data_IF_372551138556
#
_entry.id   IF_372551138556
#
_cell.length_a   1.000
_cell.length_b   1.000
_cell.length_c   1.000
_cell.angle_alpha   90.00
_cell.angle_beta   90.00
_cell.angle_gamma   90.00
#
_symmetry.space_group_name_H-M   'P 1'
#
loop_
_entity.id
_entity.type
_entity.pdbx_description
1 polymer ?
#
# COMPACT_ATOMS: atom_id res chain seq x y z
N UNK A 1 -28.85 7.57 -3.39
CA UNK A 1 -28.58 5.69 -2.89
C UNK A 1 -29.13 5.47 -3.83
N UNK A 2 -28.65 3.88 -4.38
CA UNK A 2 -29.86 2.87 -5.14
C UNK A 2 -30.84 1.71 -4.30
N UNK A 3 -30.28 1.69 -3.23
CA UNK A 3 -30.58 0.87 -2.19
C UNK A 3 -32.33 1.12 -1.63
N UNK A 4 -33.21 0.14 -1.83
CA UNK A 4 -34.88 1.06 -1.30
C UNK A 4 -34.70 1.23 0.14
N UNK A 5 -34.20 0.29 0.92
CA UNK A 5 -34.21 0.10 2.16
C UNK A 5 -33.64 0.91 2.64
N UNK A 6 -32.56 1.30 2.09
CA UNK A 6 -31.74 2.80 3.01
C UNK A 6 -32.15 3.47 2.54
N UNK A 7 -32.80 4.18 1.74
CA UNK A 7 -33.92 5.36 1.49
C UNK A 7 -34.42 5.19 1.83
N UNK A 8 -36.02 4.17 1.75
CA UNK A 8 -36.76 4.08 3.09
C UNK A 8 -36.87 4.46 4.52
N UNK A 9 -35.23 4.00 4.85
CA UNK A 9 -34.90 4.48 6.52
C UNK A 9 -34.36 5.58 6.78
N UNK A 10 -33.48 6.44 5.85
CA UNK A 10 -33.20 7.50 6.18
C UNK A 10 -33.70 8.97 5.63
N UNK A 11 -34.76 8.49 4.18
CA UNK A 11 -35.70 9.22 3.61
C UNK A 11 -34.19 10.81 3.14
N UNK A 12 -34.73 11.99 3.57
CA UNK A 12 -33.67 12.63 2.91
C UNK A 12 -32.62 13.16 4.04
N UNK A 13 -32.57 12.82 5.38
CA UNK A 13 -32.11 12.95 6.69
C UNK A 13 -30.29 12.25 5.89
N UNK A 14 -29.98 12.17 4.85
CA UNK A 14 -28.86 11.52 4.73
C UNK A 14 -27.73 12.81 4.66
N UNK A 15 -26.28 12.46 5.07
CA UNK A 15 -25.77 14.15 5.12
C UNK A 15 -24.53 13.73 5.11
N UNK A 16 -23.29 14.21 4.08
CA UNK A 16 -22.25 13.81 3.75
C UNK A 16 -20.91 15.06 4.00
N UNK A 17 -20.27 14.90 4.72
CA UNK A 17 -19.13 15.93 5.68
C UNK A 17 -17.92 15.32 5.05
N UNK A 18 -17.20 16.46 4.50
CA UNK A 18 -15.66 16.12 4.03
C UNK A 18 -14.89 16.79 5.01
N UNK A 19 -14.74 15.58 5.48
CA UNK A 19 -13.47 16.16 6.80
C UNK A 19 -12.08 16.77 6.62
N UNK A 20 -11.75 16.63 5.03
CA UNK A 20 -10.62 16.68 4.52
C UNK A 20 -10.39 18.65 5.01
N UNK A 21 -11.08 19.30 5.33
CA UNK A 21 -10.55 20.94 5.84
C UNK A 21 -10.83 20.54 7.52
N UNK A 22 -11.21 19.80 7.93
CA UNK A 22 -11.62 19.62 9.79
C UNK A 22 -10.14 19.42 10.44
N UNK A 23 -9.56 20.59 11.11
CA UNK A 23 -8.40 20.30 11.74
C UNK A 23 -8.57 19.47 13.35
N UNK A 24 -9.78 19.93 13.62
CA UNK A 24 -9.95 20.15 15.00
C UNK A 24 -11.86 19.54 15.13
N UNK A 25 -12.65 19.42 16.54
CA UNK A 25 -13.31 19.21 17.02
C UNK A 25 -14.28 20.22 16.89
N UNK A 26 -13.94 21.53 16.60
CA UNK A 26 -14.79 23.21 16.64
C UNK A 26 -15.08 22.89 14.92
N UNK A 27 -14.04 22.41 14.30
CA UNK A 27 -14.39 22.64 12.52
C UNK A 27 -14.82 21.25 12.24
N UNK A 28 -14.65 20.13 12.74
CA UNK A 28 -15.28 19.50 12.69
C UNK A 28 -17.35 19.27 12.26
N UNK A 29 -17.16 20.09 13.88
CA UNK A 29 -18.87 20.14 14.35
C UNK A 29 -19.78 21.75 12.86
N UNK A 30 -18.40 22.43 12.46
CA UNK A 30 -18.78 23.15 11.84
C UNK A 30 -19.48 22.63 10.34
N UNK A 31 -18.80 21.92 10.12
CA UNK A 31 -19.12 21.37 8.55
C UNK A 31 -19.91 20.31 8.92
N UNK A 32 -20.03 19.81 10.00
CA UNK A 32 -21.78 18.81 10.42
C UNK A 32 -22.79 20.10 9.80
N UNK A 33 -23.03 20.74 10.81
CA UNK A 33 -23.58 21.74 10.99
C UNK A 33 -24.36 22.15 9.78
N UNK A 34 -23.12 22.63 8.30
CA UNK A 34 -23.29 23.39 7.03
C UNK A 34 -23.92 22.16 6.64
N UNK A 35 -23.58 20.92 6.73
CA UNK A 35 -23.89 19.70 5.74
C UNK A 35 -25.57 19.11 5.72
N UNK A 36 -25.98 19.60 7.13
CA UNK A 36 -27.17 19.51 7.71
C UNK A 36 -28.09 20.84 7.49
N UNK A 37 -27.18 21.88 6.76
CA UNK A 37 -28.15 22.93 6.29
C UNK A 37 -28.28 24.01 7.61
N UNK A 38 -27.81 23.48 8.71
CA UNK A 38 -27.79 24.81 9.97
C UNK A 38 -27.21 25.86 9.76
N UNK A 39 -27.86 27.16 10.18
CA UNK A 39 -27.21 28.50 10.27
C UNK A 39 -27.21 28.51 12.09
N UNK A 40 -25.36 28.52 12.60
CA UNK A 40 -25.51 29.06 14.15
C UNK A 40 -25.92 30.55 13.74
N UNK A 41 -26.74 30.64 14.52
CA UNK A 41 -26.89 32.52 15.23
C UNK A 41 -25.76 32.86 16.02
N UNK A 42 -25.47 34.58 15.51
CA UNK A 42 -24.64 34.64 16.44
C UNK A 42 -24.61 35.08 17.68
N UNK A 43 -23.93 34.26 19.12
CA UNK A 43 -23.53 34.25 20.21
C UNK A 43 -24.21 32.35 20.51
N UNK A 44 -24.48 31.86 19.55
CA UNK A 44 -25.31 30.42 20.21
C UNK A 44 -24.13 29.56 20.01
N UNK A 45 -23.96 28.35 20.76
CA UNK A 45 -23.39 27.37 20.89
C UNK A 45 -23.22 26.76 19.61
N UNK A 46 -22.23 26.40 18.81
CA UNK A 46 -22.34 25.02 17.60
C UNK A 46 -22.28 23.83 18.03
N UNK A 47 -22.31 23.77 19.33
CA UNK A 47 -22.25 21.95 19.94
C UNK A 47 -23.44 21.77 20.34
N UNK A 48 -24.29 22.72 21.23
CA UNK A 48 -25.44 23.11 20.88
C UNK A 48 -26.25 22.57 19.91
N UNK A 49 -26.34 23.97 19.14
CA UNK A 49 -27.28 23.52 18.17
C UNK A 49 -27.34 22.44 17.25
N UNK A 50 -25.91 21.55 17.52
CA UNK A 50 -25.80 20.62 16.50
C UNK A 50 -26.26 19.19 17.74
N UNK A 51 -26.32 18.98 19.16
CA UNK A 51 -27.26 18.48 19.97
C UNK A 51 -28.14 18.47 20.20
N UNK A 52 -29.18 20.01 20.23
CA UNK A 52 -30.34 19.64 20.23
C UNK A 52 -30.95 19.44 18.79
N UNK A 53 -30.52 19.98 17.56
CA UNK A 53 -30.83 18.83 16.29
C UNK A 53 -30.99 17.54 16.21
N UNK A 54 -29.68 16.87 16.77
CA UNK A 54 -29.96 15.30 16.91
C UNK A 54 -30.70 14.64 17.82
N UNK A 55 -30.89 15.25 18.96
CA UNK A 55 -31.81 14.90 20.17
C UNK A 55 -33.23 15.30 19.95
N UNK A 56 -33.28 16.61 19.02
CA UNK A 56 -35.28 16.69 18.51
C UNK A 56 -35.24 15.90 17.14
N UNK A 57 -34.22 15.20 16.83
CA UNK A 57 -34.63 14.57 15.24
C UNK A 57 -35.69 13.17 15.61
N UNK A 58 -36.79 13.10 15.46
CA UNK A 58 -38.08 11.46 15.62
C UNK A 58 -37.87 10.55 14.05
N UNK A 59 -36.78 11.02 12.96
CA UNK A 59 -36.57 10.33 12.01
C UNK A 59 -34.95 9.90 12.13
N UNK A 60 -34.53 8.52 11.69
CA UNK A 60 -32.95 7.65 11.77
C UNK A 60 -32.48 8.84 10.80
N UNK A 61 -31.17 9.33 10.83
CA UNK A 61 -30.19 10.16 10.72
C UNK A 61 -29.51 9.01 10.15
N UNK A 62 -28.52 9.51 8.29
CA UNK A 62 -27.58 8.76 8.51
C UNK A 62 -26.18 10.19 7.80
N UNK A 63 -25.08 10.19 8.76
CA UNK A 63 -23.66 10.74 8.38
C UNK A 63 -22.66 9.88 8.08
N UNK A 64 -22.50 10.64 7.28
CA UNK A 64 -20.66 10.14 6.18
C UNK A 64 -19.97 11.32 6.57
N UNK A 65 -19.22 10.49 6.80
CA UNK A 65 -17.93 11.37 7.69
C UNK A 65 -16.77 10.84 6.28
N UNK A 66 -16.46 11.70 5.24
CA UNK A 66 -15.00 11.83 4.15
C UNK A 66 -13.66 12.10 4.67
N UNK A 67 -13.02 11.02 4.91
CA UNK A 67 -11.69 11.54 5.30
C UNK A 67 -11.09 11.89 6.49
N UNK A 68 -12.03 11.16 7.80
CA UNK A 68 -11.80 11.15 8.63
C UNK A 68 -10.59 11.37 9.74
N UNK A 69 -9.35 11.13 9.39
CA UNK A 69 -8.34 10.67 9.26
C UNK A 69 -7.73 12.24 9.22
N UNK A 70 -8.40 13.82 8.93
CA UNK A 70 -7.74 14.69 9.29
C UNK A 70 -7.49 15.55 10.73
N UNK A 71 -9.26 15.49 11.08
CA UNK A 71 -9.44 15.92 12.21
C UNK A 71 -9.04 15.03 13.64
N UNK A 72 -9.14 13.64 12.82
CA UNK A 72 -8.08 12.66 14.10
C UNK A 72 -6.32 12.76 14.23
N UNK A 73 -5.98 12.72 13.10
CA UNK A 73 -4.62 12.74 13.13
C UNK A 73 -3.68 14.26 13.35
N UNK A 74 -4.36 14.98 13.50
CA UNK A 74 -3.54 16.21 13.25
C UNK A 74 -3.36 16.87 15.10
N UNK A 75 -2.32 17.25 14.97
CA UNK A 75 -2.16 17.62 16.28
C UNK A 75 -2.99 18.85 17.12
N UNK A 76 -4.18 18.79 17.15
CA UNK A 76 -5.55 19.27 17.96
C UNK A 76 -5.91 18.38 18.87
N UNK A 77 -6.76 18.93 19.52
CA UNK A 77 -7.45 18.02 20.60
C UNK A 77 -7.91 16.73 20.49
N UNK A 78 -7.43 15.81 20.34
CA UNK A 78 -7.56 14.29 19.49
C UNK A 78 -8.74 13.36 20.63
N UNK A 79 -8.49 14.51 21.99
CA UNK A 79 -9.83 14.05 22.84
C UNK A 79 -11.22 14.13 22.90
N UNK A 80 -11.32 15.74 21.78
CA UNK A 80 -12.49 16.58 21.75
C UNK A 80 -12.91 15.63 20.75
N UNK A 81 -12.15 15.39 19.94
CA UNK A 81 -12.74 14.74 18.48
C UNK A 81 -13.19 13.17 18.80
N UNK A 82 -12.44 12.41 19.80
CA UNK A 82 -13.22 11.32 20.38
C UNK A 82 -14.51 11.36 20.88
N UNK A 83 -14.16 12.28 21.82
CA UNK A 83 -15.49 12.45 23.16
C UNK A 83 -16.69 12.69 21.72
N UNK A 84 -16.58 14.14 20.80
CA UNK A 84 -17.68 14.07 19.95
C UNK A 84 -18.00 13.01 19.12
N UNK A 85 -17.45 12.24 18.55
CA UNK A 85 -17.58 11.27 17.56
C UNK A 85 -18.49 10.09 18.45
N UNK A 86 -18.10 9.90 19.65
CA UNK A 86 -17.98 8.62 21.06
C UNK A 86 -19.97 9.26 21.37
N UNK A 87 -20.33 10.39 21.15
CA UNK A 87 -21.39 11.30 21.49
C UNK A 87 -22.13 10.55 20.29
N UNK A 88 -21.75 11.25 19.37
CA UNK A 88 -22.89 10.77 18.05
C UNK A 88 -22.80 9.36 17.91
N UNK A 89 -21.65 8.35 18.40
CA UNK A 89 -22.22 6.71 18.03
C UNK A 89 -23.15 6.15 18.58
N UNK A 90 -23.67 7.00 19.83
CA UNK A 90 -24.08 6.77 21.35
C UNK A 90 -25.87 7.26 21.09
N UNK A 91 -26.00 7.83 19.81
CA UNK A 91 -27.56 8.33 19.60
C UNK A 91 -28.18 7.36 19.21
N UNK A 92 -29.56 7.20 19.62
CA UNK A 92 -30.11 5.62 18.79
C UNK A 92 -31.05 5.98 17.49
N UNK A 93 -30.83 7.01 17.19
CA UNK A 93 -31.22 7.56 15.61
C UNK A 93 -30.26 8.04 14.83
N UNK A 94 -28.97 8.07 15.28
CA UNK A 94 -27.83 7.95 13.88
C UNK A 94 -27.10 6.80 13.71
N UNK A 95 -26.90 6.55 12.46
CA UNK A 95 -25.61 5.75 11.69
C UNK A 95 -25.13 6.77 11.20
N UNK A 96 -23.73 5.93 11.34
CA UNK A 96 -22.53 6.83 11.14
C UNK A 96 -21.58 5.78 10.14
N UNK A 97 -21.27 6.39 9.11
CA UNK A 97 -20.39 5.88 7.82
C UNK A 97 -18.76 6.97 8.29
N UNK A 98 -18.09 6.02 8.52
CA UNK A 98 -17.12 7.04 8.38
C UNK A 98 -15.88 6.17 7.54
N UNK A 99 -14.93 6.99 6.67
CA UNK A 99 -14.12 6.69 5.71
C UNK A 99 -12.44 6.97 6.47
N UNK A 100 -11.18 6.42 6.79
CA UNK A 100 -10.18 6.81 7.12
C UNK A 100 -9.24 5.99 6.78
N UNK A 101 -8.07 6.80 6.52
CA UNK A 101 -6.91 6.21 6.67
C UNK A 101 -6.06 5.47 7.80
N UNK A 102 -6.65 4.29 8.32
CA UNK A 102 -6.13 3.94 9.40
C UNK A 102 -6.61 2.27 10.01
N UNK A 103 -5.56 1.99 10.92
CA UNK A 103 -6.08 0.80 10.68
C UNK A 103 -7.27 0.01 11.91
N UNK A 104 -8.12 0.95 12.83
CA UNK A 104 -8.97 1.28 13.55
C UNK A 104 -9.82 2.47 13.27
N UNK A 105 -10.91 2.23 13.82
CA UNK A 105 -11.97 3.74 13.76
C UNK A 105 -11.71 4.56 14.83
N UNK A 106 -11.88 5.77 15.47
CA UNK A 106 -12.00 6.63 16.25
C UNK A 106 -12.32 6.15 17.38
N UNK A 107 -11.55 6.49 18.72
CA UNK A 107 -12.18 6.31 19.99
C UNK A 107 -12.95 4.86 20.28
N UNK A 108 -13.48 4.59 21.23
CA UNK A 108 -13.94 3.35 22.06
C UNK A 108 -15.22 2.88 21.19
N UNK A 109 -15.59 3.17 20.11
CA UNK A 109 -17.18 3.06 19.34
C UNK A 109 -16.98 1.37 18.89
N UNK A 110 -17.36 0.43 18.82
CA UNK A 110 -17.70 -0.30 18.15
C UNK A 110 -18.20 -0.74 16.67
N UNK A 111 -17.23 0.03 15.96
CA UNK A 111 -16.78 -0.34 14.27
C UNK A 111 -17.05 -1.57 13.98
N UNK A 112 -17.89 -1.34 12.86
CA UNK A 112 -17.94 -2.56 12.18
C UNK A 112 -17.20 -1.87 10.90
N UNK A 113 -15.97 -3.08 10.43
CA UNK A 113 -14.86 -2.63 9.71
C UNK A 113 -15.13 -3.02 8.18
N UNK A 114 -15.17 -2.62 7.47
CA UNK A 114 -15.61 -3.03 6.07
C UNK A 114 -14.36 -3.59 5.56
N UNK A 115 -14.13 -4.74 4.57
CA UNK A 115 -13.17 -5.52 3.86
C UNK A 115 -12.16 -6.23 4.78
N UNK A 116 -12.40 -6.74 6.09
CA UNK A 116 -12.00 -7.43 6.83
C UNK A 116 -10.82 -6.47 7.75
N UNK A 117 -9.82 -7.60 8.04
CA UNK A 117 -8.99 -7.18 9.05
C UNK A 117 -7.66 -6.19 8.48
N UNK A 118 -7.38 -6.47 7.26
CA UNK A 118 -6.52 -5.62 6.40
C UNK A 118 -7.28 -4.36 5.93
N UNK A 119 -8.77 -4.07 6.19
CA UNK A 119 -9.37 -3.08 5.34
C UNK A 119 -9.69 -3.41 4.16
N UNK A 120 -10.07 -2.62 3.01
CA UNK A 120 -10.43 -2.31 1.33
C UNK A 120 -10.18 -2.99 0.88
N UNK A 121 -9.83 -4.12 0.14
CA UNK A 121 -8.83 -4.75 -0.48
C UNK A 121 -8.45 -4.17 -2.17
N UNK A 122 -7.41 -4.33 -3.05
CA UNK A 122 -7.73 -4.34 -4.27
C UNK A 122 -8.65 -4.92 -4.77
N UNK A 123 -9.31 -5.00 -6.23
CA UNK A 123 -9.83 -5.21 -6.70
C UNK A 123 -9.32 -6.85 -7.44
N UNK A 124 -10.41 -7.94 -7.48
CA UNK A 124 -9.85 -9.17 -8.13
C UNK A 124 -9.53 -8.60 -9.64
N UNK A 125 -8.73 -9.48 -9.96
CA UNK A 125 -7.99 -8.92 -11.44
C UNK A 125 -9.26 -9.36 -12.22
N UNK A 126 -10.51 -9.91 -11.95
CA UNK A 126 -11.63 -9.84 -13.00
C UNK A 126 -12.79 -8.69 -13.25
N UNK A 127 -13.03 -8.03 -11.22
CA UNK A 127 -13.04 -6.51 -11.62
C UNK A 127 -12.60 -5.51 -11.72
N UNK A 128 -11.76 -5.78 -12.10
CA UNK A 128 -10.45 -5.08 -12.25
C UNK A 128 -10.27 -4.71 -13.74
N UNK A 129 -10.82 -5.77 -14.57
CA UNK A 129 -10.70 -5.90 -15.95
C UNK A 129 -11.95 -5.23 -16.50
N UNK A 130 -13.22 -5.71 -15.78
CA UNK A 130 -14.36 -4.78 -15.80
C UNK A 130 -14.19 -3.35 -15.83
N UNK A 131 -13.51 -3.08 -14.72
CA UNK A 131 -13.32 -1.60 -14.26
C UNK A 131 -12.48 -1.09 -15.75
N UNK A 132 -11.45 -1.24 -15.92
CA UNK A 132 -10.45 -0.69 -16.93
C UNK A 132 -11.00 -0.45 -18.00
N UNK A 133 -12.09 -1.55 -18.93
CA UNK A 133 -12.39 -1.97 -19.39
C UNK A 133 -13.93 -0.77 -19.78
N UNK A 134 -14.61 -0.57 -19.21
CA UNK A 134 -15.67 0.37 -18.80
C UNK A 134 -15.02 1.74 -19.17
N UNK A 135 -14.49 1.83 -17.99
CA UNK A 135 -13.28 3.70 -18.32
C UNK A 135 -12.95 3.85 -19.37
N UNK A 136 -12.08 2.83 -20.20
CA UNK A 136 -11.33 2.95 -21.29
C UNK A 136 -12.50 2.94 -22.81
N UNK A 137 -13.40 2.80 -22.38
CA UNK A 137 -14.48 2.83 -23.55
C UNK A 137 -13.86 1.66 -24.61
N UNK A 138 -13.21 0.70 -23.97
CA UNK A 138 -12.91 -0.61 -24.85
C UNK A 138 -13.77 -1.66 -24.90
N UNK A 139 -14.04 -2.36 -25.79
CA UNK A 139 -14.44 -3.26 -26.30
C UNK A 139 -14.02 -4.57 -26.44
N UNK A 140 -12.69 -4.53 -26.76
CA UNK A 140 -11.74 -5.73 -26.58
C UNK A 140 -10.48 -5.23 -26.45
N UNK A 141 -9.64 -5.73 -26.05
CA UNK A 141 -8.47 -5.80 -25.65
C UNK A 141 -7.76 -7.43 -25.77
N UNK A 142 -6.37 -6.73 -26.03
CA UNK A 142 -5.40 -8.83 -25.34
C UNK A 142 -5.83 -8.77 -23.83
N UNK A 143 -6.31 -9.83 -23.69
CA UNK A 143 -6.27 -10.16 -21.99
C UNK A 143 -5.07 -10.51 -21.32
N UNK A 144 -4.24 -10.87 -22.26
CA UNK A 144 -2.95 -11.10 -21.55
C UNK A 144 -2.07 -10.16 -20.89
N UNK A 145 -2.17 -8.95 -21.87
CA UNK A 145 -0.90 -7.75 -21.77
C UNK A 145 -2.27 -6.68 -20.80
N UNK A 146 -3.51 -6.81 -21.02
CA UNK A 146 -4.41 -6.08 -19.91
C UNK A 146 -3.76 -6.75 -18.51
N UNK A 147 -4.31 -8.37 -18.47
CA UNK A 147 -3.96 -8.70 -16.93
C UNK A 147 -2.25 -8.70 -16.63
N UNK A 148 -1.72 -8.56 -17.37
CA UNK A 148 0.34 -7.99 -17.14
C UNK A 148 -0.17 -6.97 -16.84
N UNK A 149 -0.41 -5.98 -16.93
CA UNK A 149 -0.48 -4.31 -16.70
C UNK A 149 -1.40 -4.18 -15.00
N UNK A 150 -2.55 -5.02 -15.15
CA UNK A 150 -3.65 -5.03 -14.08
C UNK A 150 -3.01 -5.38 -12.64
N UNK A 151 -1.85 -6.63 -12.89
CA UNK A 151 -1.16 -7.22 -11.88
C UNK A 151 0.04 -6.22 -11.86
N UNK A 152 0.64 -5.54 -12.63
CA UNK A 152 1.62 -4.47 -12.24
C UNK A 152 1.45 -3.37 -11.42
N UNK A 153 -0.09 -3.37 -11.58
CA UNK A 153 -0.61 -2.17 -10.58
C UNK A 153 -1.11 -2.92 -9.14
N UNK A 154 -1.47 -4.21 -9.26
CA UNK A 154 -1.63 -4.37 -8.06
C UNK A 154 -3.45 -4.48 -7.76
N UNK A 155 -3.65 -4.46 -9.36
CA UNK A 155 -5.55 -4.30 -9.30
C UNK A 155 -5.49 -2.71 -8.42
N UNK A 156 -5.06 -1.72 -8.03
CA UNK A 156 -5.77 -0.68 -6.88
C UNK A 156 -6.24 0.02 -7.69
N UNK A 157 -7.60 0.23 -7.26
CA UNK A 157 -8.78 1.33 -8.13
C UNK A 157 -8.40 2.57 -8.80
N UNK A 158 -7.56 3.15 -7.96
CA UNK A 158 -7.18 4.57 -8.44
C UNK A 158 -5.70 4.78 -9.85
N UNK A 159 -4.95 3.36 -9.49
CA UNK A 159 -4.33 2.94 -10.50
C UNK A 159 -4.95 2.87 -12.13
N UNK A 160 -6.08 1.43 -11.70
CA UNK A 160 -6.78 1.31 -13.07
C UNK A 160 -7.60 2.39 -13.88
N UNK A 161 -8.08 3.01 -12.71
CA UNK A 161 -9.09 4.81 -13.24
C UNK A 161 -7.99 5.50 -14.28
N UNK A 162 -7.29 5.73 -13.23
CA UNK A 162 -6.17 6.60 -14.57
C UNK A 162 -5.62 6.05 -15.96
N UNK A 163 -4.97 4.95 -15.41
CA UNK A 163 -4.26 3.96 -16.88
C UNK A 163 -5.40 3.63 -17.94
N UNK A 164 -6.42 3.81 -17.30
CA UNK A 164 -8.19 3.13 -18.56
C UNK A 164 -8.30 4.48 -18.87
N UNK A 165 -8.10 5.62 -18.07
CA UNK A 165 -7.90 6.86 -19.14
C UNK A 165 -7.31 7.44 -19.53
N UNK A 166 -5.78 7.28 -19.42
CA UNK A 166 -4.95 7.39 -20.56
C UNK A 166 -4.61 6.20 -21.70
N UNK A 167 -5.36 4.67 -21.92
CA UNK A 167 -5.84 3.98 -22.71
C UNK A 167 -6.61 5.07 -24.07
N UNK A 168 -7.94 6.09 -23.19
CA UNK A 168 -8.82 6.73 -24.23
C UNK A 168 -7.38 7.51 -25.45
N UNK A 169 -6.58 7.45 -25.00
CA UNK A 169 -5.40 8.66 -25.91
C UNK A 169 -4.29 7.66 -26.47
N UNK A 170 -4.00 6.11 -25.87
CA UNK A 170 -2.83 5.83 -25.87
C UNK A 170 -3.19 4.46 -26.25
N UNK A 171 -2.42 3.75 -27.13
CA UNK A 171 -2.07 2.13 -26.82
C UNK A 171 -1.81 0.90 -26.09
N UNK A 172 -2.41 -0.04 -25.14
CA UNK A 172 -1.85 -0.96 -24.21
C UNK A 172 -0.36 -0.86 -24.20
N UNK A 173 -0.08 -1.30 -25.69
CA UNK A 173 1.39 -1.57 -25.50
C UNK A 173 2.49 -0.31 -25.16
N UNK A 174 2.10 0.71 -25.68
CA UNK A 174 2.11 1.85 -25.04
C UNK A 174 2.39 2.65 -23.47
N UNK A 175 0.80 1.63 -22.64
CA UNK A 175 1.23 1.63 -21.39
C UNK A 175 2.11 1.11 -20.97
N UNK A 176 1.71 -0.34 -21.34
CA UNK A 176 3.06 -1.00 -20.64
C UNK A 176 4.24 -0.94 -20.91
N UNK A 177 4.82 -0.29 -21.75
CA UNK A 177 6.03 0.51 -22.11
C UNK A 177 6.43 1.47 -21.10
N UNK A 178 5.51 2.76 -21.20
CA UNK A 178 5.48 3.61 -19.94
C UNK A 178 5.70 3.45 -18.51
N UNK A 179 4.98 2.13 -18.06
CA UNK A 179 4.88 1.10 -17.01
C UNK A 179 6.56 0.81 -16.82
N UNK A 180 6.97 0.67 -17.47
CA UNK A 180 8.37 0.00 -17.78
C UNK A 180 9.50 0.98 -17.22
N UNK A 181 9.56 2.11 -17.90
CA UNK A 181 10.20 3.05 -18.01
C UNK A 181 9.81 4.24 -17.26
N UNK A 182 8.64 5.20 -16.71
CA UNK A 182 7.93 5.63 -15.72
C UNK A 182 7.32 5.32 -14.55
N UNK A 183 7.28 4.33 -14.02
CA UNK A 183 6.23 3.55 -13.12
C UNK A 183 5.28 4.11 -12.41
N UNK A 184 5.35 4.47 -11.71
CA UNK A 184 3.94 5.59 -10.41
C UNK A 184 4.21 6.94 -11.22
N UNK A 185 4.98 7.38 -11.22
CA UNK A 185 5.32 8.83 -12.56
C UNK A 185 4.26 8.81 -13.46
N UNK A 186 3.71 8.02 -14.02
CA UNK A 186 2.72 7.64 -15.26
C UNK A 186 1.50 8.05 -14.61
N UNK A 187 1.22 7.65 -13.53
CA UNK A 187 0.14 7.58 -13.13
C UNK A 187 -0.70 8.99 -12.45
N UNK A 188 -0.49 9.60 -13.37
CA UNK A 188 -1.25 10.60 -13.24
C UNK A 188 -2.27 11.68 -14.38
N UNK A 189 -3.58 12.24 -14.31
CA UNK A 189 -4.28 12.17 -14.84
C UNK A 189 -3.99 13.88 -15.58
N UNK A 190 -3.54 14.53 -16.49
CA UNK A 190 -3.45 15.82 -16.81
C UNK A 190 -2.72 16.99 -15.89
N UNK A 191 -2.78 17.70 -16.23
CA UNK A 191 -1.31 18.80 -15.82
C UNK A 191 -2.20 19.31 -14.52
N UNK A 192 -3.59 19.18 -14.14
CA UNK A 192 -3.68 19.73 -12.64
C UNK A 192 -4.34 18.57 -11.75
N UNK A 193 -3.09 18.25 -11.46
CA UNK A 193 -3.31 16.46 -10.61
C UNK A 193 -3.55 17.39 -9.07
N UNK A 194 -4.27 16.46 -8.74
CA UNK A 194 -4.85 15.77 -7.16
C UNK A 194 -5.09 14.51 -6.67
N UNK A 195 -4.80 14.74 -5.63
CA UNK A 195 -5.32 13.17 -4.91
C UNK A 195 -5.89 12.29 -5.69
N UNK A 196 -6.85 12.71 -6.46
CA UNK A 196 -7.91 11.80 -7.35
C UNK A 196 -7.56 11.70 -8.56
N UNK A 197 -6.68 12.57 -8.99
CA UNK A 197 -5.97 12.41 -10.21
C UNK A 197 -4.97 12.04 -10.56
N UNK A 198 -3.73 11.76 -9.38
CA UNK A 198 -2.64 10.97 -9.57
C UNK A 198 -2.55 10.31 -7.82
N UNK A 199 -2.03 8.90 -8.23
CA UNK A 199 -1.18 8.07 -7.16
C UNK A 199 0.02 8.87 -6.09
N UNK A 200 0.97 9.70 -6.95
CA UNK A 200 1.98 10.20 -6.22
C UNK A 200 1.22 10.89 -5.38
N UNK A 201 0.71 11.78 -5.44
CA UNK A 201 0.19 12.87 -4.31
C UNK A 201 -0.98 12.30 -3.33
N UNK A 202 -1.49 11.25 -3.63
CA UNK A 202 -2.26 10.30 -2.19
C UNK A 202 -1.25 9.57 -1.52
N UNK A 203 0.01 9.14 -2.22
CA UNK A 203 0.84 8.50 -1.48
C UNK A 203 1.82 9.37 -0.43
N UNK A 204 2.18 11.23 -1.29
CA UNK A 204 2.50 12.18 -0.36
C UNK A 204 1.95 12.26 0.78
N UNK A 205 0.33 12.74 0.94
CA UNK A 205 -0.29 12.56 1.84
C UNK A 205 -0.11 11.51 2.93
N UNK A 206 -0.21 10.54 2.84
CA UNK A 206 0.17 9.34 3.57
C UNK A 206 1.93 9.59 4.31
N UNK A 207 2.53 9.55 3.75
CA UNK A 207 4.20 9.87 3.86
C UNK A 207 4.20 11.43 5.00
N UNK A 208 3.55 12.33 4.89
CA UNK A 208 3.31 13.38 4.97
C UNK A 208 2.83 12.99 6.66
N UNK A 209 1.44 12.66 6.89
CA UNK A 209 1.04 12.17 8.06
C UNK A 209 2.33 10.98 8.50
N UNK A 210 2.94 10.10 8.30
CA UNK A 210 4.37 9.82 8.99
C UNK A 210 5.45 10.76 9.57
N UNK A 211 5.94 11.49 8.59
CA UNK A 211 7.01 12.57 8.63
C UNK A 211 6.49 13.19 9.76
N UNK A 212 5.00 13.72 10.25
CA UNK A 212 4.43 14.53 11.73
C UNK A 212 4.00 13.71 12.39
N UNK A 213 4.60 12.41 12.41
CA UNK A 213 4.27 11.74 13.87
C UNK A 213 5.10 11.51 15.07
N UNK A 214 4.90 11.04 16.12
CA UNK A 214 5.76 11.10 17.19
C UNK A 214 7.27 9.52 16.59
N UNK A 215 6.19 8.92 15.77
CA UNK A 215 7.37 8.02 15.68
C UNK A 215 7.71 7.87 13.98
N UNK A 216 8.21 9.09 13.87
CA UNK A 216 9.20 9.31 12.40
C UNK A 216 9.82 8.71 12.19
N UNK A 217 10.72 7.65 13.33
CA UNK A 217 11.61 7.53 12.97
C UNK A 217 11.29 5.75 11.68
N UNK A 218 9.93 5.59 12.03
CA UNK A 218 9.09 4.59 11.04
C UNK A 218 9.68 4.48 9.74
N UNK A 219 10.01 5.64 9.33
CA UNK A 219 10.34 5.72 8.24
C UNK A 219 11.94 5.19 7.43
N UNK A 220 12.78 5.29 8.39
CA UNK A 220 13.71 4.60 7.69
C UNK A 220 13.49 2.73 7.42
N UNK A 221 12.54 2.48 7.73
CA UNK A 221 12.37 1.04 7.36
C UNK A 221 11.56 1.14 6.07
N UNK A 222 11.39 2.29 5.63
CA UNK A 222 10.32 2.19 4.23
C UNK A 222 11.62 1.67 3.25
N UNK A 223 12.75 2.12 2.43
CA UNK A 223 13.62 1.74 1.90
C UNK A 223 13.72 0.36 1.82
N UNK A 224 13.33 -0.37 3.11
CA UNK A 224 13.51 -2.10 2.94
C UNK A 224 11.98 -2.53 2.18
N UNK A 225 11.09 -2.41 2.92
CA UNK A 225 9.76 -2.58 2.37
C UNK A 225 9.23 -2.11 0.93
N UNK A 226 9.72 -1.03 0.37
CA UNK A 226 9.68 -0.64 -0.88
C UNK A 226 10.32 -1.31 -1.56
N UNK A 227 11.54 -2.05 -1.63
CA UNK A 227 12.00 -2.78 -2.20
C UNK A 227 12.02 -4.19 -2.31
N UNK A 228 11.28 -5.02 -1.54
CA UNK A 228 10.90 -6.41 -1.51
C UNK A 228 9.57 -6.04 -1.69
N UNK A 229 9.47 -6.94 -3.34
CA UNK A 229 8.73 -7.44 -4.19
C UNK A 229 7.00 -8.25 -3.15
N UNK A 230 7.73 -9.70 -2.91
CA UNK A 230 6.57 -10.17 -1.94
C UNK A 230 6.01 -9.30 -0.42
N UNK A 231 7.12 -8.18 -0.18
CA UNK A 231 6.85 -7.69 1.07
C UNK A 231 7.59 -8.60 2.16
N UNK A 232 7.51 -8.65 3.88
CA UNK A 232 8.07 -9.48 4.44
C UNK A 232 7.43 -10.49 5.07
N UNK A 233 7.55 -11.34 4.62
CA UNK A 233 6.86 -13.05 5.10
C UNK A 233 7.19 -12.69 6.48
N UNK A 234 6.85 -13.26 7.60
CA UNK A 234 7.10 -13.52 8.68
C UNK A 234 8.09 -12.40 9.48
N UNK A 235 6.85 -11.29 9.66
CA UNK A 235 7.57 -10.27 9.82
C UNK A 235 8.17 -9.67 10.59
N UNK A 236 7.96 -10.20 11.70
CA UNK A 236 8.64 -10.02 13.52
C UNK A 236 9.57 -10.63 13.48
N UNK A 237 10.24 -11.61 12.44
CA UNK A 237 11.58 -12.23 13.14
C UNK A 237 12.30 -11.67 11.95
N UNK A 238 11.45 -11.80 10.51
CA UNK A 238 12.05 -11.39 9.67
C UNK A 238 12.96 -9.71 9.16
N UNK A 239 11.72 -9.19 9.85
CA UNK A 239 12.06 -7.50 9.63
C UNK A 239 13.12 -7.13 10.86
N UNK A 240 13.14 -7.52 11.91
CA UNK A 240 14.40 -7.72 12.96
C UNK A 240 15.85 -7.86 12.45
N UNK A 241 16.04 -9.43 11.00
CA UNK A 241 17.18 -9.42 10.33
C UNK A 241 17.60 -8.33 9.23
N UNK A 242 16.51 -7.58 8.98
CA UNK A 242 16.74 -6.74 7.79
C UNK A 242 16.76 -5.10 8.17
N UNK A 243 16.52 -4.73 8.84
CA UNK A 243 16.73 -3.51 9.47
C UNK A 243 18.28 -3.52 10.28
N UNK A 244 18.77 -2.29 9.32
CA UNK A 244 20.40 -1.94 9.73
C UNK A 244 20.10 -1.13 11.23
N UNK A 245 19.45 -0.29 11.34
CA UNK A 245 19.30 0.73 12.37
C UNK A 245 18.85 0.31 13.92
N UNK A 246 19.48 -0.07 14.93
CA UNK A 246 19.62 -0.78 16.29
C UNK A 246 18.73 0.01 16.67
N UNK A 247 18.31 1.25 16.78
CA UNK A 247 17.59 2.38 17.86
C UNK A 247 16.24 2.03 17.43
N UNK A 248 15.71 1.27 16.68
CA UNK A 248 13.64 1.67 16.41
C UNK A 248 13.59 0.88 17.00
N UNK A 249 12.07 1.29 17.69
CA UNK A 249 11.24 0.07 17.82
C UNK A 249 10.43 -0.29 16.88
N UNK A 250 10.66 -1.42 16.22
CA UNK A 250 9.62 -2.44 14.33
C UNK A 250 8.36 -2.28 14.90
N UNK A 251 7.92 -2.96 16.53
CA UNK A 251 7.01 -2.93 16.37
C UNK A 251 6.11 -1.58 16.06
N UNK A 252 6.17 -0.65 17.40
CA UNK A 252 5.45 0.50 17.24
C UNK A 252 5.71 1.02 15.83
N UNK A 253 6.77 1.37 15.18
CA UNK A 253 6.88 2.08 13.82
C UNK A 253 6.02 0.81 12.95
N UNK A 254 5.89 -0.56 12.98
CA UNK A 254 4.87 -1.10 11.80
C UNK A 254 3.34 -0.89 12.00
N UNK A 255 3.35 -0.33 13.30
CA UNK A 255 1.65 0.24 13.54
C UNK A 255 1.83 1.46 12.93
N UNK A 256 2.96 2.67 13.18
CA UNK A 256 2.70 3.58 12.66
C UNK A 256 2.49 3.64 11.28
N UNK A 257 3.41 2.52 10.20
CA UNK A 257 3.31 2.70 8.70
C UNK A 257 1.76 1.53 8.62
N UNK A 258 1.04 1.04 9.36
CA UNK A 258 -0.27 0.62 9.56
C UNK A 258 -1.18 1.33 8.94
N UNK A 259 -0.86 2.49 10.56
CA UNK A 259 -2.22 3.39 10.10
C UNK A 259 -1.78 4.30 9.23
N UNK A 260 -0.81 4.39 8.54
CA UNK A 260 -0.52 5.72 6.71
C UNK A 260 -1.21 4.65 5.73
N UNK A 261 -1.95 3.93 6.43
CA UNK A 261 -2.16 2.71 4.68
C UNK A 261 -1.05 3.44 3.78
N UNK A 262 -0.02 2.57 4.20
CA UNK A 262 1.49 2.78 2.89
C UNK A 262 1.36 1.12 2.89
N UNK A 263 1.30 0.41 3.81
CA UNK A 263 1.76 -1.24 3.79
C UNK A 263 0.18 -1.48 4.25
N UNK A 264 0.16 -2.81 4.13
CA UNK A 264 -1.00 -3.44 4.84
C UNK A 264 -0.30 -5.19 5.39
N UNK A 265 -1.30 -5.72 5.90
CA UNK A 265 -0.83 -7.32 6.76
C UNK A 265 -1.22 -8.02 6.26
N UNK A 266 -1.32 -9.25 5.36
CA UNK A 266 -1.77 -10.44 4.74
C UNK A 266 -1.05 -11.56 5.63
N UNK A 267 -1.76 -12.41 5.57
CA UNK A 267 -0.98 -13.74 5.89
C UNK A 267 0.51 -13.69 7.24
N UNK A 268 0.69 -12.70 7.71
CA UNK A 268 1.60 -12.81 8.62
C UNK A 268 2.51 -12.01 7.90
N UNK A 269 2.54 -11.44 6.76
CA UNK A 269 3.12 -11.11 5.30
C UNK A 269 2.95 -9.49 5.77
N UNK A 270 3.73 -8.70 5.50
CA UNK A 270 3.85 -7.26 5.27
C UNK A 270 4.36 -6.36 4.39
N UNK A 271 2.93 -6.14 3.40
CA UNK A 271 2.73 -6.03 1.94
C UNK A 271 2.90 -4.04 1.99
N UNK A 272 3.77 -3.92 0.76
CA UNK A 272 3.45 -2.43 0.24
C UNK A 272 2.86 -2.86 -1.31
N UNK A 273 1.63 -1.84 -2.03
CA UNK A 273 1.44 -2.22 -3.55
C UNK A 273 2.35 -1.52 -4.37
N UNK A 274 2.83 -2.18 -5.27
CA UNK A 274 3.34 -1.67 -6.27
C UNK A 274 3.49 -0.67 -6.69
N UNK A 275 2.43 -0.01 -7.15
CA UNK A 275 2.12 2.02 -7.42
C UNK A 275 2.90 2.39 -6.28
N UNK A 276 3.07 1.87 -4.77
CA UNK A 276 3.39 2.53 -3.66
C UNK A 276 4.73 2.29 -3.20
N UNK A 277 5.29 0.94 -3.68
CA UNK A 277 6.75 0.37 -2.83
C UNK A 277 7.56 1.40 -4.37
N UNK A 278 7.41 1.82 -5.82
CA UNK A 278 8.13 2.29 -6.60
C UNK A 278 8.23 4.00 -6.26
N UNK A 279 6.81 4.56 -6.04
CA UNK A 279 6.89 5.88 -5.37
C UNK A 279 7.67 6.22 -4.44
N UNK A 280 7.65 5.27 -3.06
CA UNK A 280 8.40 5.22 -2.23
C UNK A 280 9.97 5.36 -2.38
N UNK A 281 10.16 3.97 -2.96
CA UNK A 281 11.95 3.83 -3.85
C UNK A 281 11.99 4.90 -4.10
N UNK A 282 11.93 6.32 -5.16
CA UNK A 282 12.28 7.11 -5.16
C UNK A 282 12.76 8.20 -4.18
N UNK A 283 11.72 8.27 -3.42
CA UNK A 283 11.63 9.16 -2.34
C UNK A 283 13.13 8.95 -0.88
N UNK A 284 12.65 7.76 -0.84
CA UNK A 284 13.40 6.87 0.20
C UNK A 284 13.82 5.63 -0.03
N UNK A 285 14.75 5.81 -1.15
CA UNK A 285 16.02 4.61 -2.00
C UNK A 285 16.81 3.54 -1.23
N UNK A 286 16.80 2.70 -1.22
CA UNK A 286 17.50 1.15 -0.53
C UNK A 286 18.68 2.27 -0.91
N UNK A 287 19.70 2.32 0.14
CA UNK A 287 21.30 2.41 0.33
C UNK A 287 21.91 0.90 0.31
N UNK A 288 23.21 1.13 -0.49
CA UNK A 288 23.79 -0.03 -0.09
C UNK A 288 23.89 -1.15 1.49
N UNK A 289 24.08 0.16 2.02
CA UNK A 289 23.82 -0.76 3.55
C UNK A 289 22.85 -1.68 3.92
N UNK A 290 21.50 -1.07 2.84
CA UNK A 290 20.06 -1.94 3.34
C UNK A 290 20.24 -3.27 2.18
N UNK A 291 20.68 -3.40 1.28
CA UNK A 291 20.82 -3.84 -0.06
C UNK A 291 22.00 -5.12 0.32
N UNK A 292 23.06 -5.03 1.17
CA UNK A 292 24.04 -5.70 1.82
C UNK A 292 23.69 -6.95 2.91
N UNK A 293 22.90 -6.04 3.80
CA UNK A 293 22.09 -6.24 4.85
C UNK A 293 21.13 -7.64 4.45
N UNK A 294 20.11 -6.92 3.06
CA UNK A 294 19.19 -8.12 2.79
C UNK A 294 20.33 -9.26 2.15
N UNK A 295 21.04 -9.02 1.71
CA UNK A 295 21.90 -9.93 1.00
C UNK A 295 22.30 -11.01 1.26
N UNK A 296 23.28 -10.82 3.25
CA UNK A 296 23.31 -11.18 3.94
C UNK A 296 22.21 -12.29 4.48
N UNK A 297 21.18 -11.66 4.81
CA UNK A 297 19.91 -12.63 5.23
C UNK A 297 19.43 -13.64 4.63
N UNK A 298 19.46 -13.19 2.86
CA UNK A 298 18.95 -14.14 1.93
C UNK A 298 19.78 -15.61 1.52
N UNK A 299 21.50 -15.04 1.96
CA UNK A 299 22.41 -16.19 1.70
C UNK A 299 22.22 -16.65 2.78
N UNK A 300 22.43 -16.12 4.32
CA UNK A 300 21.90 -17.53 5.36
C UNK A 300 20.50 -17.95 5.32
N UNK A 301 19.11 -17.52 4.79
CA UNK A 301 18.06 -18.23 4.78
C UNK A 301 18.37 -19.59 3.80
N UNK A 302 19.09 -19.31 2.44
CA UNK A 302 19.31 -20.38 1.53
C UNK A 302 20.36 -21.27 2.49
N UNK A 303 21.00 -20.72 3.17
CA UNK A 303 22.09 -21.87 4.09
C UNK A 303 21.26 -23.09 5.06
N UNK A 304 20.57 -22.28 5.43
CA UNK A 304 19.51 -22.53 6.65
C UNK A 304 18.72 -23.63 5.92
N UNK A 305 18.19 -23.52 5.05
CA UNK A 305 17.04 -24.54 4.54
C UNK A 305 17.80 -25.27 3.34
N UNK A 306 17.70 -26.12 3.12
CA UNK A 306 18.15 -27.25 1.99
C UNK A 306 16.81 -27.85 1.44
N UNK A 307 17.60 -28.08 -0.23
CA UNK A 307 16.27 -28.43 -1.23
C UNK A 307 15.59 -29.69 -0.60
N UNK A 308 14.30 -29.93 -0.45
CA UNK A 308 14.06 -30.87 -0.35
C UNK A 308 13.11 -30.77 1.38
N UNK A 309 13.53 -29.69 2.00
CA UNK A 309 12.84 -29.56 3.40
C UNK A 309 11.90 -27.75 3.07
N UNK A 310 10.98 -27.51 3.39
CA UNK A 310 10.48 -26.21 3.79
C UNK A 310 10.69 -25.09 2.31
N UNK A 311 10.02 -26.11 1.09
CA UNK A 311 10.33 -25.58 0.06
C UNK A 311 9.26 -24.40 -0.52
N UNK A 312 8.24 -24.61 0.18
CA UNK A 312 6.97 -23.68 0.59
C UNK A 312 7.48 -22.21 1.49
N UNK A 313 8.50 -22.40 2.42
CA UNK A 313 8.71 -21.26 2.68
C UNK A 313 10.12 -21.03 2.11
N UNK A 314 10.59 -21.35 0.85
CA UNK A 314 11.48 -20.38 0.38
C UNK A 314 10.48 -19.53 -0.87
N UNK A 315 9.30 -20.26 -1.25
CA UNK A 315 8.48 -19.72 -2.33
C UNK A 315 7.95 -18.70 -2.09
N UNK A 316 7.77 -18.25 -0.78
CA UNK A 316 7.15 -16.83 0.07
C UNK A 316 8.29 -15.63 -0.16
N UNK A 317 9.72 -16.25 -0.57
CA UNK A 317 10.22 -15.37 -0.32
C UNK A 317 11.31 -15.33 -2.54
N UNK A 318 11.21 -15.75 -3.11
CA UNK A 318 11.34 -15.87 -4.22
C UNK A 318 11.67 -14.73 -4.85
N UNK A 319 10.41 -14.03 -5.17
CA UNK A 319 10.90 -12.27 -5.67
C UNK A 319 11.30 -11.34 -5.05
N UNK A 320 11.85 -11.63 -3.64
CA UNK A 320 12.58 -11.33 -2.83
C UNK A 320 13.93 -11.26 -3.06
N UNK A 321 14.31 -12.54 -3.31
CA UNK A 321 15.50 -13.39 -3.62
C UNK A 321 16.28 -13.12 -4.85
N UNK A 322 15.45 -12.87 -5.73
CA UNK A 322 15.49 -12.32 -7.65
C UNK A 322 15.74 -10.51 -7.04
N UNK A 323 15.25 -10.09 -6.89
CA UNK A 323 15.00 -9.05 -6.89
C UNK A 323 16.46 -8.48 -6.09
N UNK A 324 16.60 -8.84 -4.90
CA UNK A 324 17.77 -8.49 -3.82
C UNK A 324 19.23 -9.55 -4.52
N UNK A 325 19.48 -10.41 -5.18
CA UNK A 325 20.41 -11.10 -5.80
C UNK A 325 20.84 -10.56 -7.30
N UNK A 326 19.90 -10.23 -8.24
CA UNK A 326 19.98 -9.52 -9.57
C UNK A 326 20.76 -8.33 -9.04
N UNK A 327 19.86 -7.62 -8.11
CA UNK A 327 20.89 -6.54 -7.90
C UNK A 327 22.05 -5.97 -7.44
N UNK A 328 22.85 -7.29 -6.43
CA UNK A 328 23.59 -7.44 -5.63
C UNK A 328 24.96 -8.22 -6.38
N UNK A 329 24.42 -8.94 -7.70
CA UNK A 329 25.35 -9.67 -8.34
C UNK A 329 25.61 -8.75 -9.41
N UNK A 330 25.16 -7.15 -9.87
CA UNK A 330 25.68 -6.12 -10.54
C UNK A 330 26.40 -5.41 -9.90
N UNK A 331 26.31 -5.53 -8.60
CA UNK A 331 27.72 -4.72 -7.92
C UNK A 331 29.04 -4.95 -7.98
N UNK A 332 30.23 -4.46 -7.84
CA UNK A 332 31.38 -5.00 -7.59
C UNK A 332 31.40 -6.18 -6.70
N UNK A 333 30.67 -6.67 -5.42
CA UNK A 333 30.61 -7.40 -4.28
C UNK A 333 29.89 -8.79 -4.69
N UNK A 334 29.43 -8.58 -5.95
CA UNK A 334 28.66 -10.05 -6.19
C UNK A 334 29.23 -11.05 -6.34
N UNK A 335 30.69 -11.38 -5.97
CA UNK A 335 31.62 -12.80 -5.49
C UNK A 335 30.82 -13.10 -4.13
N UNK A 336 30.41 -12.77 -3.42
CA UNK A 336 29.67 -12.68 -1.71
C UNK A 336 28.27 -13.18 -1.88
N UNK A 337 27.50 -13.33 -2.87
CA UNK A 337 26.20 -13.64 -2.55
C UNK A 337 26.71 -14.99 -4.42
N UNK A 338 27.12 -15.24 -4.90
CA UNK A 338 27.35 -16.30 -5.72
C UNK A 338 26.90 -17.71 -5.24
N UNK A 339 27.38 -17.90 -3.43
CA UNK A 339 26.81 -19.24 -2.80
C UNK A 339 25.21 -19.19 -2.76
N UNK A 340 25.24 -18.27 -2.71
CA UNK A 340 23.51 -17.57 -2.38
C UNK A 340 22.76 -18.00 -3.71
N UNK A 341 23.47 -17.48 -4.85
CA UNK A 341 22.68 -18.12 -6.04
C UNK A 341 22.76 -19.83 -6.43
N UNK A 342 24.11 -20.33 -5.85
CA UNK A 342 24.00 -21.74 -6.11
C UNK A 342 22.95 -22.55 -5.12
N UNK A 343 22.89 -22.08 -3.72
CA UNK A 343 22.07 -22.67 -2.88
C UNK A 343 20.53 -22.45 -3.74
N UNK A 344 20.57 -21.36 -4.18
CA UNK A 344 18.77 -21.21 -4.39
C UNK A 344 18.27 -21.97 -5.78
N UNK A 345 19.54 -22.01 -7.02
CA UNK A 345 19.35 -22.79 -8.26
C UNK A 345 18.70 -24.05 -7.42
N UNK A 346 19.29 -24.69 -6.41
CA UNK A 346 19.13 -25.92 -6.19
C UNK A 346 17.68 -26.48 -6.11
N UNK A 347 16.93 -25.46 -6.12
CA UNK A 347 15.54 -25.57 -6.29
C UNK A 347 15.07 -25.71 -7.51
N UNK A 348 14.71 -26.67 -8.01
CA UNK A 348 14.22 -27.02 -9.18
C UNK A 348 12.53 -26.59 -9.24
N UNK A 349 11.98 -25.98 -8.37
CA UNK A 349 10.88 -25.30 -8.57
C UNK A 349 11.21 -23.94 -9.42
N UNK A 350 12.27 -23.32 -8.81
CA UNK A 350 12.42 -21.70 -9.38
C UNK A 350 13.48 -21.73 -10.56
N UNK A 351 13.30 -22.73 -11.47
CA UNK A 351 14.73 -23.35 -12.27
C UNK A 351 14.59 -21.81 -13.05
N UNK A 352 13.02 -21.15 -14.17
CA UNK A 352 12.83 -20.26 -14.77
C UNK A 352 13.73 -18.81 -14.10
N UNK A 353 13.51 -18.80 -13.02
CA UNK A 353 14.05 -17.66 -12.12
C UNK A 353 15.32 -17.84 -11.81
N UNK A 354 16.23 -18.76 -11.49
CA UNK A 354 17.64 -19.17 -11.44
C UNK A 354 18.40 -18.70 -12.88
N UNK A 355 17.80 -19.11 -13.65
CA UNK A 355 18.43 -19.36 -15.23
C UNK A 355 18.51 -17.80 -15.27
N UNK A 356 17.75 -16.64 -15.19
CA UNK A 356 17.62 -15.14 -14.80
C UNK A 356 18.95 -14.65 -14.31
N UNK A 357 19.43 -15.29 -12.83
CA UNK A 357 20.15 -14.33 -11.85
C UNK A 357 21.30 -14.84 -12.75
N UNK A 358 21.42 -16.47 -13.24
CA UNK A 358 22.51 -16.54 -13.54
C UNK A 358 23.01 -15.90 -14.75
N UNK A 359 21.96 -15.67 -15.52
CA UNK A 359 22.41 -14.48 -16.95
C UNK A 359 22.80 -13.43 -16.24
N UNK A 360 22.29 -12.29 -15.19
CA UNK A 360 22.67 -11.37 -14.51
C UNK A 360 24.33 -11.27 -13.93
N UNK A 361 24.83 -12.92 -13.57
CA UNK A 361 26.03 -13.07 -12.96
C UNK A 361 26.87 -13.16 -14.16
N UNK A 362 26.15 -14.20 -15.01
CA UNK A 362 27.45 -14.13 -16.52
C UNK A 362 27.97 -12.84 -17.01
N UNK A 363 27.26 -11.87 -16.87
CA UNK A 363 26.96 -10.61 -17.78
C UNK A 363 28.41 -9.64 -16.83
N UNK A 364 28.72 -10.14 -15.89
CA UNK A 364 29.68 -9.50 -15.14
C UNK A 364 31.00 -9.80 -15.89
N UNK A 365 32.39 -8.70 -15.35
CA UNK A 365 33.71 -9.25 -15.64
C UNK A 365 34.46 -10.21 -14.90
N UNK A 366 34.63 -10.74 -15.58
CA UNK A 366 35.68 -12.28 -14.51
C UNK A 366 36.93 -11.76 -14.56
N UNK A 367 37.67 -10.87 -14.24
CA UNK A 367 39.17 -10.26 -14.11
C UNK A 367 40.10 -11.13 -13.74
N UNK A 368 39.65 -12.45 -13.02
CA UNK A 368 40.74 -13.48 -12.66
C UNK A 368 39.71 -14.93 -12.62
N UNK A 369 38.74 -15.40 -13.30
CA UNK A 369 37.75 -16.20 -12.59
C UNK A 369 37.44 -17.12 -14.07
N UNK A 370 37.69 -17.45 -14.76
CA UNK A 370 37.57 -18.68 -15.87
C UNK A 370 36.84 -19.73 -15.38
N UNK A 371 37.28 -20.33 -14.04
CA UNK A 371 36.82 -21.49 -13.52
C UNK A 371 34.97 -20.87 -13.12
N UNK A 372 34.93 -19.76 -12.40
CA UNK A 372 33.57 -19.79 -11.98
C UNK A 372 32.49 -19.25 -13.06
N UNK A 373 32.95 -18.91 -14.06
CA UNK A 373 32.17 -18.49 -15.64
C UNK A 373 31.88 -19.85 -15.99
N UNK A 374 32.50 -20.98 -15.82
CA UNK A 374 32.50 -22.36 -16.44
C UNK A 374 31.54 -22.93 -15.28
N UNK A 375 32.04 -23.00 -14.25
CA UNK A 375 31.00 -23.18 -13.13
C UNK A 375 29.29 -22.95 -13.07
N UNK A 376 29.11 -21.52 -13.67
CA UNK A 376 27.86 -20.68 -13.83
C UNK A 376 27.10 -21.33 -15.04
N UNK A 377 28.30 -21.55 -16.23
CA UNK A 377 27.37 -21.96 -17.78
C UNK A 377 27.22 -24.03 -17.33
N UNK A 378 27.86 -24.67 -16.57
CA UNK A 378 27.51 -25.63 -16.14
C UNK A 378 26.24 -25.86 -15.26
N UNK A 379 26.28 -24.71 -14.51
CA UNK A 379 24.73 -24.90 -13.66
C UNK A 379 23.93 -24.32 -14.32
N UNK A 380 23.76 -23.42 -15.34
CA UNK A 380 22.82 -22.93 -16.36
C UNK A 380 22.46 -24.27 -17.54
N UNK A 381 23.31 -25.02 -18.27
CA UNK A 381 22.87 -25.97 -18.51
C UNK A 381 22.29 -27.17 -17.91
N UNK A 382 22.75 -27.57 -16.92
CA UNK A 382 22.14 -28.47 -15.52
C UNK A 382 20.39 -27.90 -15.73
N UNK A 383 20.46 -26.96 -15.43
CA UNK A 383 18.77 -25.79 -15.84
C UNK A 383 17.58 -25.75 -16.70
N UNK A 384 18.52 -26.05 -17.99
CA UNK A 384 17.88 -26.02 -19.13
C UNK A 384 17.43 -27.83 -19.48
N UNK A 385 17.99 -28.51 -19.04
CA UNK A 385 17.35 -30.39 -18.94
C UNK A 385 16.63 -30.18 -18.11
#
# INVERSE_FOLDING_TARGET
MKNKAVIDKFKDKNYFVPCEICSDASTLIQGMLQALGLSVTEGHDPYKTFQDYLLLSQDPTLLVLDNFETPWNTNGDQMAVQNLIEWICNQELVSVVLTMRATDGPGSCRWYKLGGHSGLPSLDLEPARQAFMLISNSRSENIESLDWLLKEVDCMPLAILIIAQLKRHLSLNTLMRKWNEQKTRMLKAGPGSSRHSSVSISIDISLQMLVRSPNRECIKILPILSFLPNGVPQWQETLAQLVVESDIDLEVSVISLLESALIYQENDCLKMLSPIQEDVQIKYPTQESHLSQMGRYYVKLLRDHFPGQNQDGIEVHSSNITKVFGTLLQTSTWREYLDGLYNFAEYGKFSSISLQLIDVALAQMWDKGFEEEIKLRFLKEGRLS
#
